data_IF_971825741938
#
_entry.id   IF_971825741938
#
_cell.length_a   1.000
_cell.length_b   1.000
_cell.length_c   1.000
_cell.angle_alpha   90.00
_cell.angle_beta   90.00
_cell.angle_gamma   90.00
#
_symmetry.space_group_name_H-M   'P 1'
#
loop_
_entity.id
_entity.type
_entity.pdbx_description
1 polymer ?
#
# COMPACT_ATOMS: atom_id res chain seq x y z
N UNK A 1 21.56 -57.48 -33.51
CA UNK A 1 20.58 -56.89 -33.03
C UNK A 1 21.29 -56.85 -31.34
N UNK A 2 21.24 -56.11 -30.62
CA UNK A 2 20.92 -55.25 -29.84
C UNK A 2 21.00 -55.80 -28.53
N UNK A 3 21.56 -55.63 -27.71
CA UNK A 3 21.97 -55.11 -26.02
C UNK A 3 22.96 -54.79 -25.45
N UNK A 4 23.58 -53.35 -25.45
CA UNK A 4 24.26 -53.36 -24.35
C UNK A 4 24.73 -51.63 -24.80
N UNK A 5 23.38 -50.57 -24.07
CA UNK A 5 24.14 -49.48 -24.09
C UNK A 5 22.75 -48.59 -23.03
N UNK A 6 22.72 -48.44 -21.57
CA UNK A 6 22.28 -47.29 -21.21
C UNK A 6 22.98 -47.77 -19.42
N UNK A 7 23.78 -48.40 -19.49
CA UNK A 7 24.16 -48.71 -17.60
C UNK A 7 25.36 -48.47 -17.61
N UNK A 8 26.46 -47.83 -18.53
CA UNK A 8 27.60 -46.84 -18.15
C UNK A 8 27.47 -45.29 -17.85
N UNK A 9 26.11 -45.12 -18.65
CA UNK A 9 26.41 -43.26 -18.67
C UNK A 9 25.71 -42.47 -17.00
N UNK A 10 25.19 -43.81 -16.07
CA UNK A 10 24.75 -43.11 -15.50
C UNK A 10 25.70 -42.98 -14.05
N UNK A 11 26.68 -43.93 -13.78
CA UNK A 11 27.73 -44.19 -13.34
C UNK A 11 28.56 -43.29 -12.98
N UNK A 12 29.06 -42.27 -14.29
CA UNK A 12 30.03 -41.33 -14.21
C UNK A 12 29.45 -39.91 -13.71
N UNK A 13 28.25 -39.80 -13.40
CA UNK A 13 27.61 -38.64 -13.27
C UNK A 13 27.35 -38.33 -11.56
N UNK A 14 27.74 -39.64 -10.95
CA UNK A 14 27.42 -39.49 -9.29
C UNK A 14 28.73 -39.43 -8.73
N UNK A 15 29.32 -39.47 -9.34
CA UNK A 15 31.08 -39.13 -8.38
C UNK A 15 31.82 -37.70 -9.05
N UNK A 16 31.42 -36.93 -9.94
CA UNK A 16 32.12 -35.36 -9.65
C UNK A 16 32.12 -34.72 -8.16
N UNK A 17 32.84 -34.46 -7.36
CA UNK A 17 32.93 -33.81 -6.32
C UNK A 17 32.56 -32.36 -6.21
N UNK A 18 31.38 -32.39 -5.40
CA UNK A 18 30.48 -30.35 -5.86
C UNK A 18 31.99 -29.81 -6.03
N UNK A 19 31.89 -29.42 -7.21
CA UNK A 19 32.28 -27.79 -7.62
C UNK A 19 31.87 -26.97 -6.15
N UNK A 20 32.93 -26.53 -5.84
CA UNK A 20 32.65 -25.88 -4.50
C UNK A 20 31.75 -24.81 -4.89
N UNK A 21 30.35 -24.54 -4.34
CA UNK A 21 29.52 -23.54 -4.76
C UNK A 21 30.21 -22.66 -3.44
N UNK A 22 30.94 -21.90 -3.98
CA UNK A 22 31.05 -20.64 -3.85
C UNK A 22 29.90 -19.51 -3.53
N UNK A 23 29.30 -19.84 -2.76
CA UNK A 23 28.32 -19.13 -2.22
C UNK A 23 29.24 -17.74 -2.41
N UNK A 24 29.32 -17.10 -3.40
CA UNK A 24 29.56 -15.50 -3.32
C UNK A 24 28.38 -14.83 -2.48
N UNK A 25 28.62 -15.17 -1.01
CA UNK A 25 27.98 -13.76 0.11
C UNK A 25 28.61 -12.88 -0.96
N UNK A 26 27.62 -12.08 -1.48
CA UNK A 26 27.84 -10.95 -1.92
C UNK A 26 27.51 -10.26 -0.49
N UNK A 27 28.63 -9.68 -0.17
CA UNK A 27 28.66 -9.36 1.24
C UNK A 27 27.40 -7.98 0.89
N UNK A 28 26.57 -7.67 1.56
CA UNK A 28 26.29 -7.12 1.93
C UNK A 28 27.56 -5.93 2.00
N UNK A 29 28.37 -5.34 1.46
CA UNK A 29 29.47 -4.76 1.39
C UNK A 29 29.44 -3.69 2.58
N UNK A 30 30.50 -3.99 3.42
CA UNK A 30 30.87 -2.58 4.55
C UNK A 30 31.10 -1.65 3.44
N UNK A 31 30.35 -1.06 2.58
CA UNK A 31 30.45 0.50 2.20
C UNK A 31 30.41 1.13 3.14
N UNK A 32 31.85 2.12 3.45
CA UNK A 32 31.75 2.89 4.20
C UNK A 32 30.72 2.83 5.45
N UNK A 33 30.64 2.39 6.90
CA UNK A 33 29.79 3.07 7.85
C UNK A 33 29.43 4.32 8.05
N UNK A 34 27.96 4.09 7.44
CA UNK A 34 27.54 5.59 7.54
C UNK A 34 27.73 6.00 8.87
N UNK A 35 28.31 7.27 9.42
CA UNK A 35 28.16 7.24 11.13
C UNK A 35 26.73 7.94 11.58
N UNK A 36 25.69 7.82 10.21
CA UNK A 36 24.44 8.52 10.23
C UNK A 36 23.18 7.87 9.44
N UNK A 37 22.33 7.26 9.86
CA UNK A 37 20.99 6.23 9.07
C UNK A 37 20.31 7.44 7.84
N UNK A 38 20.37 7.68 6.69
CA UNK A 38 19.27 8.07 6.02
C UNK A 38 18.05 8.00 6.14
N UNK A 39 17.15 8.92 6.16
CA UNK A 39 15.77 8.98 6.54
C UNK A 39 15.10 9.04 4.97
N UNK A 40 14.47 7.88 5.32
CA UNK A 40 13.74 7.59 4.05
C UNK A 40 12.22 8.10 4.52
N UNK A 41 12.05 9.12 4.03
CA UNK A 41 10.82 9.99 3.86
C UNK A 41 9.89 9.79 2.85
N UNK A 42 8.85 8.62 3.82
CA UNK A 42 7.78 8.77 3.15
C UNK A 42 6.72 9.90 2.60
N UNK A 43 6.80 10.74 3.34
CA UNK A 43 6.35 12.12 3.20
C UNK A 43 6.61 12.52 1.80
N UNK A 44 7.92 12.42 1.16
CA UNK A 44 8.31 13.34 -0.25
C UNK A 44 7.84 12.41 -1.14
N UNK A 45 7.82 11.25 -1.18
CA UNK A 45 6.95 10.14 -2.25
C UNK A 45 5.32 10.50 -2.41
N UNK A 46 5.02 10.57 -1.04
CA UNK A 46 3.13 10.87 -0.61
C UNK A 46 3.22 12.00 -1.50
N UNK A 47 4.29 13.18 -1.37
CA UNK A 47 3.95 14.63 -2.03
C UNK A 47 3.70 14.58 -3.39
N UNK A 48 4.68 13.71 -3.92
CA UNK A 48 4.94 13.19 -5.58
C UNK A 48 3.65 12.78 -5.84
N UNK A 49 3.17 11.53 -5.28
CA UNK A 49 1.89 11.26 -5.70
C UNK A 49 0.08 11.90 -5.65
N UNK A 50 0.69 12.70 -4.54
CA UNK A 50 -0.22 13.51 -4.11
C UNK A 50 -0.25 14.96 -5.51
N UNK A 51 0.71 15.66 -5.90
CA UNK A 51 1.07 16.30 -7.37
C UNK A 51 0.52 15.75 -7.99
N UNK A 52 0.86 14.57 -8.54
CA UNK A 52 0.46 12.95 -10.32
C UNK A 52 -1.28 13.55 -9.80
N UNK A 53 -1.87 13.01 -8.58
CA UNK A 53 -3.57 12.86 -8.44
C UNK A 53 -3.84 14.37 -8.70
N UNK A 54 -3.07 15.42 -7.90
CA UNK A 54 -4.02 16.77 -7.91
C UNK A 54 -3.76 17.51 -9.64
N UNK A 55 -3.29 17.04 -10.23
CA UNK A 55 -2.58 17.12 -11.71
C UNK A 55 -4.14 16.59 -12.91
N UNK A 56 -4.33 15.08 -12.45
CA UNK A 56 -5.23 14.69 -12.90
C UNK A 56 -6.55 15.19 -12.45
N UNK A 57 -6.75 15.17 -11.11
CA UNK A 57 -7.97 16.11 -10.98
C UNK A 57 -8.01 17.33 -11.64
N UNK A 58 -7.12 18.24 -11.94
CA UNK A 58 -7.50 19.56 -12.57
C UNK A 58 -7.75 19.27 -13.92
N UNK A 59 -7.28 18.46 -14.76
CA UNK A 59 -7.53 17.86 -15.86
C UNK A 59 -8.87 17.35 -16.45
N UNK A 60 -9.58 16.53 -14.80
CA UNK A 60 -10.96 16.09 -14.70
C UNK A 60 -11.50 17.08 -14.76
N UNK A 61 -11.79 18.33 -14.45
CA UNK A 61 -12.24 19.32 -13.72
C UNK A 61 -12.40 20.23 -15.28
N UNK A 62 -11.28 20.78 -16.27
CA UNK A 62 -10.92 21.14 -16.93
C UNK A 62 -11.93 20.38 -17.81
N UNK A 63 -12.27 19.31 -17.77
CA UNK A 63 -13.17 18.70 -19.16
C UNK A 63 -14.36 19.32 -18.82
N UNK A 64 -14.62 19.51 -18.01
CA UNK A 64 -16.06 20.40 -17.52
C UNK A 64 -16.57 19.32 -16.55
N UNK A 65 -16.24 18.23 -15.85
CA UNK A 65 -16.37 17.53 -14.72
C UNK A 65 -16.62 18.04 -13.33
N UNK A 66 -17.35 17.66 -12.51
CA UNK A 66 -17.56 18.01 -11.13
C UNK A 66 -16.61 17.57 -10.53
N UNK A 67 -16.48 18.19 -9.69
CA UNK A 67 -14.98 17.93 -8.24
C UNK A 67 -15.44 16.91 -8.06
N UNK A 68 -14.29 15.57 -7.52
CA UNK A 68 -15.12 14.61 -6.54
C UNK A 68 -15.50 15.17 -4.87
N UNK A 69 -16.84 14.77 -4.53
CA UNK A 69 -16.88 14.64 -3.37
C UNK A 69 -16.58 13.37 -2.22
N UNK A 70 -16.24 13.78 -1.54
CA UNK A 70 -15.47 12.39 -0.73
C UNK A 70 -15.87 12.36 0.94
N UNK A 71 -16.17 11.52 1.42
CA UNK A 71 -16.89 11.43 3.06
C UNK A 71 -15.99 10.31 3.21
N UNK A 72 -15.21 10.50 4.99
CA UNK A 72 -14.45 9.85 5.20
C UNK A 72 -14.18 9.57 6.61
N UNK A 73 -14.76 7.92 7.01
CA UNK A 73 -15.47 7.67 8.00
C UNK A 73 -14.39 7.08 8.99
N UNK A 74 -13.75 7.92 9.66
CA UNK A 74 -13.01 7.58 10.69
C UNK A 74 -13.07 7.50 12.05
N UNK A 75 -12.58 6.45 12.45
CA UNK A 75 -12.14 5.95 14.07
C UNK A 75 -11.10 6.53 14.70
N UNK A 76 -11.10 6.90 16.38
CA UNK A 76 -10.67 6.51 16.84
C UNK A 76 -10.14 7.59 18.22
N UNK A 77 -10.27 7.54 19.18
CA UNK A 77 -9.08 8.05 20.07
C UNK A 77 -7.94 7.95 20.48
N UNK A 78 -7.16 7.13 19.92
CA UNK A 78 -6.15 7.01 19.67
C UNK A 78 -5.11 8.31 19.33
N UNK A 79 -4.33 9.14 20.16
CA UNK A 79 -3.65 9.94 19.37
C UNK A 79 -2.48 10.11 18.44
N UNK A 80 -2.14 8.92 18.21
CA UNK A 80 -1.53 7.97 17.26
C UNK A 80 -2.04 7.79 15.72
N UNK A 81 -3.52 7.40 16.02
CA UNK A 81 -4.65 7.50 15.16
C UNK A 81 -5.06 8.55 13.96
N UNK A 82 -5.44 9.49 15.09
CA UNK A 82 -5.95 10.85 15.09
C UNK A 82 -4.62 11.54 13.79
N UNK A 83 -3.39 11.39 14.28
CA UNK A 83 -2.02 12.27 13.08
C UNK A 83 -2.52 11.61 11.84
N UNK A 84 -2.64 9.85 11.71
CA UNK A 84 -2.73 8.95 10.33
C UNK A 84 -4.05 9.64 9.36
N UNK A 85 -4.75 9.42 10.22
CA UNK A 85 -6.47 9.96 9.19
C UNK A 85 -6.63 11.42 9.31
N UNK A 86 -6.21 11.97 10.24
CA UNK A 86 -5.92 13.51 9.50
C UNK A 86 -5.19 13.89 8.68
N UNK A 87 -3.60 13.18 8.34
CA UNK A 87 -2.81 13.24 6.91
C UNK A 87 -4.01 12.85 6.17
N UNK A 88 -4.69 11.63 6.23
CA UNK A 88 -5.60 11.06 4.79
C UNK A 88 -6.45 11.83 4.69
N UNK A 89 -7.05 12.67 5.50
CA UNK A 89 -8.10 13.83 5.30
C UNK A 89 -7.70 14.65 4.46
N UNK A 90 -6.57 15.55 5.21
CA UNK A 90 -5.62 16.44 4.76
C UNK A 90 -5.28 16.20 3.23
N UNK A 91 -4.90 14.86 2.65
CA UNK A 91 -4.39 14.50 1.57
C UNK A 91 -5.46 14.62 0.58
N UNK A 92 -6.82 14.55 1.19
CA UNK A 92 -8.05 14.33 0.23
C UNK A 92 -8.54 15.91 -0.27
N UNK A 93 -8.72 16.51 0.49
CA UNK A 93 -8.63 17.87 0.95
C UNK A 93 -7.45 18.37 -0.47
N UNK A 94 -6.18 17.92 -0.19
CA UNK A 94 -4.79 19.07 -0.53
C UNK A 94 -4.76 18.48 -1.94
N UNK A 95 -5.22 17.43 -2.80
CA UNK A 95 -4.72 16.75 -3.74
C UNK A 95 -6.34 17.18 -4.93
N UNK A 96 -7.59 18.14 -4.39
CA UNK A 96 -8.19 18.01 -5.33
C UNK A 96 -9.44 19.17 -5.47
N UNK A 97 -9.05 19.68 -4.30
CA UNK A 97 -10.04 20.83 -3.75
C UNK A 97 -11.76 19.89 -3.46
N UNK A 98 -11.38 18.71 -2.92
CA UNK A 98 -12.83 17.88 -2.91
C UNK A 98 -13.21 18.23 -1.87
N UNK A 99 -14.90 18.50 -1.58
CA UNK A 99 -15.39 18.52 -0.23
C UNK A 99 -15.42 17.32 0.60
N UNK A 100 -14.82 17.16 1.69
CA UNK A 100 -14.40 16.48 2.52
C UNK A 100 -15.25 16.50 4.01
N UNK A 101 -15.58 15.68 3.97
CA UNK A 101 -16.94 15.60 5.33
C UNK A 101 -16.33 14.44 6.36
N UNK A 102 -15.96 14.47 7.53
CA UNK A 102 -15.13 13.64 8.41
C UNK A 102 -16.01 13.23 9.76
N UNK A 103 -16.37 12.20 9.51
CA UNK A 103 -17.37 11.67 10.80
C UNK A 103 -16.43 10.56 11.64
N UNK A 104 -17.10 10.31 12.96
CA UNK A 104 -16.52 9.72 14.18
C UNK A 104 -17.45 8.34 14.26
N UNK A 105 -16.77 7.15 14.74
CA UNK A 105 -17.64 6.30 14.91
C UNK A 105 -18.73 6.21 15.75
N UNK A 106 -18.61 7.54 16.81
CA UNK A 106 -20.13 7.72 17.44
C UNK A 106 -21.26 8.22 16.67
N UNK A 107 -20.61 8.91 15.54
CA UNK A 107 -22.14 9.91 14.65
C UNK A 107 -23.02 9.11 14.76
N UNK A 108 -24.64 9.36 15.31
CA UNK A 108 -25.33 8.91 15.38
C UNK A 108 -25.71 8.06 13.48
N UNK A 109 -26.29 6.75 13.47
CA UNK A 109 -26.38 6.29 12.07
C UNK A 109 -27.27 6.91 11.19
N UNK A 110 -28.47 7.66 11.66
CA UNK A 110 -28.84 8.50 10.53
C UNK A 110 -28.05 9.95 10.17
N UNK A 111 -26.94 10.53 10.96
CA UNK A 111 -26.02 11.49 10.38
C UNK A 111 -25.29 11.00 9.33
N UNK A 112 -24.64 10.09 9.74
CA UNK A 112 -23.76 9.37 9.26
C UNK A 112 -24.30 8.61 7.82
N UNK A 113 -25.82 8.29 7.58
CA UNK A 113 -26.16 8.14 6.39
C UNK A 113 -26.34 9.44 5.42
N UNK A 114 -26.23 10.62 6.29
CA UNK A 114 -26.66 11.66 5.40
C UNK A 114 -25.48 12.65 4.93
N UNK A 115 -24.26 11.91 5.97
CA UNK A 115 -22.84 12.50 5.13
C UNK A 115 -22.51 11.52 3.53
N UNK A 116 -22.95 9.75 3.66
CA UNK A 116 -22.50 8.96 2.87
C UNK A 116 -22.99 8.97 1.77
N UNK A 117 -24.41 9.24 1.98
CA UNK A 117 -25.57 9.40 1.01
C UNK A 117 -25.05 10.18 -0.21
N UNK A 118 -24.28 11.17 -0.05
CA UNK A 118 -23.62 12.30 -1.13
C UNK A 118 -22.88 12.23 -1.29
N UNK A 119 -21.76 11.43 -1.49
CA UNK A 119 -20.50 10.99 -1.13
C UNK A 119 -20.28 10.21 -2.78
N UNK A 120 -19.54 10.67 -3.53
CA UNK A 120 -18.82 10.18 -4.85
C UNK A 120 -18.05 8.98 -4.04
N UNK A 121 -17.51 9.14 -3.42
CA UNK A 121 -15.76 8.22 -2.72
C UNK A 121 -16.26 8.47 -1.42
N UNK A 122 -17.09 6.90 -0.60
CA UNK A 122 -16.83 6.47 0.75
C UNK A 122 -15.28 5.60 1.20
N UNK A 123 -15.12 6.51 2.09
CA UNK A 123 -13.25 5.59 2.87
C UNK A 123 -14.03 5.49 4.09
N UNK A 124 -13.89 4.17 4.73
CA UNK A 124 -14.54 3.22 5.93
C UNK A 124 -13.22 3.05 6.78
N UNK A 125 -12.71 3.57 7.87
CA UNK A 125 -11.47 3.15 8.49
C UNK A 125 -12.27 3.39 10.03
N UNK A 126 -13.52 2.78 10.21
CA UNK A 126 -14.24 2.51 11.63
C UNK A 126 -13.68 1.54 12.62
N UNK A 127 -13.39 0.85 12.56
CA UNK A 127 -13.09 -0.91 13.20
C UNK A 127 -14.29 -1.03 13.99
N UNK A 128 -15.35 -1.03 13.18
CA UNK A 128 -17.01 -1.38 13.66
C UNK A 128 -17.54 -2.62 12.79
N UNK A 129 -17.31 -3.84 12.58
CA UNK A 129 -18.21 -4.92 11.52
C UNK A 129 -18.99 -4.52 10.99
N UNK A 130 -19.42 -4.05 9.34
CA UNK A 130 -20.97 -3.99 9.07
C UNK A 130 -21.23 -2.69 9.44
N UNK A 131 -20.61 -0.95 10.14
CA UNK A 131 -20.88 -0.38 9.91
C UNK A 131 -21.79 0.39 8.80
N UNK A 132 -21.21 0.57 7.83
CA UNK A 132 -21.47 0.91 6.64
C UNK A 132 -22.26 0.48 5.93
N UNK A 133 -23.86 0.26 5.79
CA UNK A 133 -25.25 -0.43 4.59
C UNK A 133 -25.38 0.24 3.56
N UNK A 134 -26.09 -0.68 2.64
CA UNK A 134 -26.32 -0.37 1.57
C UNK A 134 -27.16 0.90 1.35
N UNK A 135 -27.85 0.99 2.06
CA UNK A 135 -28.83 2.45 2.36
C UNK A 135 -28.23 3.95 2.78
N UNK A 136 -26.76 3.41 2.76
CA UNK A 136 -25.86 4.57 3.43
C UNK A 136 -25.18 5.32 1.89
N UNK A 137 -25.12 4.20 0.81
CA UNK A 137 -24.14 4.75 -0.26
C UNK A 137 -24.79 5.31 -1.63
N UNK A 138 -24.13 6.22 -1.85
CA UNK A 138 -25.18 6.54 -3.74
C UNK A 138 -25.15 5.54 -4.51
N UNK A 139 -25.79 5.25 -5.44
CA UNK A 139 -25.92 4.57 -6.56
C UNK A 139 -24.51 5.09 -7.38
N UNK A 140 -23.36 3.95 -7.84
CA UNK A 140 -21.96 3.54 -8.81
C UNK A 140 -20.99 4.48 -7.42
N UNK A 141 -21.63 4.74 -6.50
CA UNK A 141 -20.04 5.64 -6.00
C UNK A 141 -18.96 4.20 -5.52
N UNK A 142 -17.90 4.87 -4.85
CA UNK A 142 -16.70 3.93 -4.92
C UNK A 142 -16.31 4.08 -3.53
N UNK A 143 -16.70 2.51 -3.06
CA UNK A 143 -16.07 2.12 -1.31
C UNK A 143 -15.41 1.52 -1.38
N UNK A 144 -14.12 2.49 -0.45
CA UNK A 144 -12.99 1.69 0.17
C UNK A 144 -12.77 1.67 1.28
N UNK A 145 -12.67 0.19 1.81
CA UNK A 145 -13.17 -0.05 3.22
C UNK A 145 -11.70 -0.81 3.84
N UNK A 146 -11.05 0.08 4.60
CA UNK A 146 -9.60 0.40 4.92
C UNK A 146 -9.56 -0.43 6.66
N UNK A 147 -11.89 -0.89 6.98
CA UNK A 147 -11.56 -1.39 7.95
C UNK A 147 -11.14 -2.98 8.22
N UNK A 148 -10.13 -3.44 9.33
CA UNK A 148 -9.64 -4.97 9.62
C UNK A 148 -10.95 -5.02 11.28
N UNK A 149 -11.06 -6.48 11.07
CA UNK A 149 -12.17 -6.36 11.99
C UNK A 149 -11.99 -7.94 12.26
N UNK A 150 -11.64 -8.83 13.51
CA UNK A 150 -11.52 -9.96 14.04
C UNK A 150 -13.22 -10.46 14.43
N UNK A 151 -14.04 -11.07 13.62
CA UNK A 151 -15.33 -12.03 13.82
C UNK A 151 -14.99 -13.32 14.15
N UNK A 152 -15.76 -14.08 15.18
CA UNK A 152 -15.97 -15.49 14.49
C UNK A 152 -16.63 -15.37 13.96
N UNK A 153 -16.86 -16.51 13.06
CA UNK A 153 -17.79 -17.26 11.94
C UNK A 153 -18.57 -18.25 13.00
N UNK A 154 -19.67 -17.78 12.64
CA UNK A 154 -21.13 -18.15 13.81
C UNK A 154 -21.27 -19.71 12.82
N UNK A 155 -20.49 -20.37 11.73
CA UNK A 155 -21.16 -21.76 11.39
C UNK A 155 -19.42 -22.35 11.13
N UNK A 156 -18.25 -21.65 11.31
CA UNK A 156 -17.21 -22.88 11.69
C UNK A 156 -16.35 -22.46 12.81
N UNK A 157 -16.84 -21.51 13.52
CA UNK A 157 -16.08 -20.90 14.52
C UNK A 157 -14.53 -20.61 14.88
N UNK A 158 -14.23 -20.47 13.70
CA UNK A 158 -12.79 -20.00 12.58
C UNK A 158 -12.97 -18.33 13.37
N UNK A 159 -12.00 -18.06 13.46
CA UNK A 159 -11.76 -16.61 13.47
C UNK A 159 -11.66 -15.92 12.30
N UNK A 160 -12.60 -14.63 11.59
CA UNK A 160 -12.85 -14.35 10.01
C UNK A 160 -12.17 -12.89 10.72
N UNK A 161 -11.47 -12.44 8.95
CA UNK A 161 -11.64 -10.85 8.92
C UNK A 161 -12.46 -10.38 8.15
N UNK A 162 -13.41 -9.19 9.07
CA UNK A 162 -14.33 -8.43 8.06
C UNK A 162 -13.94 -7.36 8.15
N UNK A 163 -14.57 -6.48 7.12
CA UNK A 163 -14.96 -5.03 7.07
C UNK A 163 -15.34 -4.26 7.96
N UNK A 164 -14.96 -3.10 7.30
CA UNK A 164 -16.29 -2.02 8.04
C UNK A 164 -17.82 -2.05 7.51
N UNK A 165 -17.90 -2.73 6.04
CA UNK A 165 -18.82 -2.36 5.28
C UNK A 165 -19.64 -3.53 5.12
N UNK A 166 -20.64 -3.76 5.17
CA UNK A 166 -21.45 -4.83 4.87
C UNK A 166 -21.11 -5.13 3.41
N UNK A 167 -20.14 -5.82 2.95
CA UNK A 167 -19.91 -6.22 1.58
C UNK A 167 -21.26 -6.74 0.74
N UNK A 168 -21.63 -7.50 0.79
CA UNK A 168 -22.64 -8.20 0.12
C UNK A 168 -23.42 -7.54 -0.47
N UNK A 169 -24.50 -6.31 0.84
CA UNK A 169 -25.06 -5.64 0.80
C UNK A 169 -24.61 -4.42 -0.41
N UNK A 170 -23.76 -3.80 -0.16
CA UNK A 170 -23.11 -2.78 -0.84
C UNK A 170 -22.44 -3.25 -1.87
N UNK A 171 -22.03 -4.16 -2.07
CA UNK A 171 -21.65 -4.54 -3.97
C UNK A 171 -22.83 -4.51 -5.04
N UNK A 172 -24.02 -4.46 -4.50
CA UNK A 172 -25.16 -4.43 -5.17
C UNK A 172 -25.12 -2.94 -5.91
N UNK A 173 -24.96 -2.09 -5.93
CA UNK A 173 -25.05 -0.49 -5.51
C UNK A 173 -23.90 0.06 -5.89
N UNK A 174 -22.58 -0.20 -4.82
CA UNK A 174 -21.58 0.92 -5.09
C UNK A 174 -21.10 0.36 -6.73
N UNK A 175 -20.28 1.44 -7.80
CA UNK A 175 -19.72 0.77 -8.78
C UNK A 175 -18.46 0.64 -8.73
N UNK A 176 -18.10 0.23 -7.45
CA UNK A 176 -16.10 -0.19 -7.02
C UNK A 176 -16.72 0.01 -5.66
N UNK A 177 -16.07 -1.27 -5.03
CA UNK A 177 -15.98 -1.72 -3.24
C UNK A 177 -14.54 -2.63 -3.72
N UNK A 178 -13.76 -1.99 -2.36
CA UNK A 178 -12.71 -3.21 -1.98
C UNK A 178 -13.10 -4.86 -1.18
N UNK A 179 -12.59 -4.90 -1.44
CA UNK A 179 -13.00 -6.60 -0.18
C UNK A 179 -12.32 -6.63 0.82
N UNK A 180 -12.65 -7.14 2.08
CA UNK A 180 -12.01 -7.25 3.32
C UNK A 180 -11.71 -8.45 3.78
N UNK A 181 -11.19 -9.49 3.73
CA UNK A 181 -9.46 -9.33 3.43
C UNK A 181 -9.49 -8.90 1.91
N UNK A 182 -8.12 -8.49 1.51
CA UNK A 182 -7.93 -8.43 0.16
C UNK A 182 -7.75 -7.21 -0.58
N UNK A 183 -8.40 -5.98 0.22
CA UNK A 183 -8.44 -4.80 -0.62
C UNK A 183 -7.05 -4.13 -0.22
N UNK A 184 -7.47 -3.03 0.83
CA UNK A 184 -6.31 -2.12 1.06
C UNK A 184 -4.89 -2.76 1.49
N UNK A 185 -5.08 -3.79 2.62
CA UNK A 185 -4.18 -4.11 3.34
C UNK A 185 -2.77 -4.85 2.01
N UNK A 186 -3.21 -5.66 0.48
CA UNK A 186 -1.82 -5.78 0.13
C UNK A 186 -1.74 -4.81 -0.62
N UNK A 187 -2.35 -3.83 -0.94
CA UNK A 187 -1.69 -2.51 -1.73
C UNK A 187 -0.61 -2.05 -0.45
N UNK A 188 -0.85 -1.42 0.73
CA UNK A 188 -0.39 -0.72 2.06
C UNK A 188 1.23 -1.90 1.86
N UNK A 189 1.23 -3.04 1.96
CA UNK A 189 2.48 -4.14 1.68
C UNK A 189 3.35 -3.67 0.15
N UNK A 190 2.45 -3.71 -0.58
CA UNK A 190 3.18 -3.38 -1.87
C UNK A 190 3.91 -2.10 -2.04
N UNK A 191 2.97 -0.98 -1.32
CA UNK A 191 3.79 0.20 -1.37
C UNK A 191 4.85 0.71 -0.37
N UNK A 192 4.91 -0.62 1.08
CA UNK A 192 6.13 -0.62 1.34
C UNK A 192 7.08 -1.35 0.97
N UNK A 193 7.06 -2.18 0.06
CA UNK A 193 8.22 -3.08 -0.49
C UNK A 193 8.60 -2.11 -1.46
N UNK A 194 7.84 -0.99 -2.22
CA UNK A 194 8.16 -0.12 -3.36
C UNK A 194 8.97 1.29 -2.22
N UNK A 195 8.96 1.67 -1.34
CA UNK A 195 9.76 2.50 -0.46
C UNK A 195 11.01 1.70 0.08
N UNK A 196 11.12 0.39 -0.06
CA UNK A 196 12.24 -0.54 0.67
C UNK A 196 13.09 -0.36 -0.68
N UNK A 197 12.71 -1.09 -2.12
CA UNK A 197 12.98 -0.73 -3.57
C UNK A 197 13.93 0.45 -3.67
N UNK A 198 13.05 1.86 -3.06
CA UNK A 198 14.10 3.00 -3.25
C UNK A 198 14.67 3.25 -2.43
N UNK A 199 14.88 2.59 -1.26
CA UNK A 199 15.81 3.10 -0.19
C UNK A 199 17.21 2.20 -0.81
N UNK A 200 17.32 0.93 -1.20
CA UNK A 200 18.02 0.12 -1.43
C UNK A 200 19.07 0.39 -2.75
N UNK A 201 18.10 1.07 -4.02
CA UNK A 201 18.91 1.84 -5.05
C UNK A 201 19.66 3.08 -4.88
N UNK A 202 19.22 4.19 -3.96
CA UNK A 202 20.23 4.79 -3.35
C UNK A 202 20.91 4.47 -2.77
N UNK A 203 20.62 3.47 -1.83
CA UNK A 203 22.51 2.75 -1.25
C UNK A 203 23.11 2.22 -2.58
N UNK A 204 23.07 1.29 -2.97
CA UNK A 204 23.87 1.25 -4.64
C UNK A 204 24.52 2.15 -5.29
N UNK A 205 23.75 3.48 -5.70
CA UNK A 205 23.86 4.86 -6.21
C UNK A 205 24.97 5.83 -5.04
N UNK A 206 25.47 5.49 -3.78
CA UNK A 206 26.32 6.18 -3.11
C UNK A 206 27.53 5.25 -3.44
N UNK A 207 27.64 3.87 -3.39
CA UNK A 207 28.48 3.48 -3.50
C UNK A 207 29.30 3.36 -5.07
N UNK A 208 28.75 3.57 -6.03
CA UNK A 208 28.90 4.14 -6.90
C UNK A 208 29.72 5.49 -7.20
N UNK A 209 29.07 6.25 -6.46
CA UNK A 209 29.71 7.92 -6.40
C UNK A 209 30.76 7.80 -5.43
N UNK A 210 30.84 7.04 -4.49
CA UNK A 210 32.45 7.02 -3.87
C UNK A 210 33.22 6.23 -4.57
N UNK A 211 32.84 5.10 -5.11
CA UNK A 211 34.57 4.50 -6.06
C UNK A 211 34.84 5.50 -7.28
N UNK A 212 33.57 6.43 -7.63
CA UNK A 212 34.12 7.31 -8.38
C UNK A 212 34.81 8.80 -8.12
N UNK A 213 34.93 8.72 -6.77
CA UNK A 213 35.50 10.22 -6.05
C UNK A 213 36.44 9.05 -5.53
N UNK A 214 36.97 8.15 -5.69
CA UNK A 214 38.33 7.46 -4.94
C UNK A 214 39.07 7.73 -6.29
N UNK A 215 38.38 7.15 -7.38
CA UNK A 215 39.11 6.92 -8.34
C UNK A 215 39.75 8.95 -9.09
N UNK A 216 39.07 9.81 -9.16
CA UNK A 216 39.21 10.83 -9.08
C UNK A 216 40.38 11.11 -8.36
N UNK A 217 40.45 11.26 -6.60
CA UNK A 217 41.25 11.86 -5.65
C UNK A 217 42.58 10.90 -6.22
N UNK A 218 42.69 9.61 -6.74
CA UNK A 218 43.44 9.08 -6.93
C UNK A 218 44.49 9.03 -8.59
N UNK A 219 43.92 9.77 -9.24
CA UNK A 219 44.32 10.28 -10.46
C UNK A 219 45.04 11.56 -10.13
N UNK A 220 44.94 12.41 -9.58
CA UNK A 220 45.22 13.77 -8.83
C UNK A 220 46.76 13.77 -8.08
N UNK A 221 47.26 12.61 -7.96
CA UNK A 221 48.62 12.09 -7.35
C UNK A 221 49.49 11.63 -7.86
N UNK A 222 49.74 12.02 -9.39
CA UNK A 222 50.61 11.81 -10.08
C UNK A 222 51.47 12.63 -10.81
#
# INVERSE_FOLDING_TARGET
>A
MAATSLMSALAARLLQPAHSCSLRLRPFHLAAVRNEAVVISGRKLAQQIKQEVRQEVEEWVASGNKRPHLSVILVGENPASHSYVLNKTRAAADVGDATVTISHRYTPKEQLKKHTILADIVISAAGIPNLITADMIKEGAAVIDVGINRVHDPVTAKPKLVGDVDFEGVRQKAGYITPVPGGVGPMTVAMLMKNTIIAAKKVLRLEEREVLKSKELGVATN
#
